data_IF_348959986146
#
_entry.id   IF_348959986146
#
_cell.length_a   1.000
_cell.length_b   1.000
_cell.length_c   1.000
_cell.angle_alpha   90.00
_cell.angle_beta   90.00
_cell.angle_gamma   90.00
#
_symmetry.space_group_name_H-M   'P 1'
#
loop_
_entity.id
_entity.type
_entity.pdbx_description
1 polymer ?
#
# COMPACT_ATOMS: atom_id res chain seq x y z
N UNK A 1 38.87 -6.91 15.56
CA UNK A 1 37.01 -7.24 15.49
C UNK A 1 36.63 -6.57 14.41
N UNK A 2 36.67 -7.12 13.14
CA UNK A 2 35.94 -6.76 11.89
C UNK A 2 34.40 -6.35 12.19
N UNK A 3 34.24 -4.81 12.25
CA UNK A 3 32.90 -4.72 11.84
C UNK A 3 32.32 -4.36 10.21
N UNK A 4 31.95 -5.75 9.99
CA UNK A 4 31.70 -6.22 8.93
C UNK A 4 30.23 -5.90 9.38
N UNK A 5 28.93 -4.36 8.64
CA UNK A 5 27.87 -4.34 8.78
C UNK A 5 26.91 -6.15 8.74
N UNK A 6 26.00 -6.75 9.45
CA UNK A 6 25.31 -8.08 8.86
C UNK A 6 24.52 -7.57 7.88
N UNK A 7 24.71 -8.10 7.11
CA UNK A 7 23.84 -8.06 5.89
C UNK A 7 22.04 -8.36 6.66
N UNK A 8 21.06 -7.39 6.00
CA UNK A 8 20.02 -7.82 6.59
C UNK A 8 19.65 -8.97 6.27
N UNK A 9 19.08 -9.91 7.30
CA UNK A 9 18.73 -11.08 7.21
C UNK A 9 17.40 -11.35 7.52
N UNK A 10 16.56 -12.32 7.16
CA UNK A 10 15.08 -12.61 7.15
C UNK A 10 14.64 -13.34 7.99
N UNK A 11 13.46 -13.16 8.94
CA UNK A 11 13.43 -14.38 9.85
C UNK A 11 12.87 -14.93 9.27
N UNK A 12 13.01 -16.50 9.49
CA UNK A 12 12.44 -17.62 8.30
C UNK A 12 11.49 -17.92 8.91
N UNK A 13 10.39 -17.97 9.97
CA UNK A 13 8.90 -18.07 10.07
C UNK A 13 7.83 -17.32 9.65
N UNK A 14 8.48 -16.30 8.89
CA UNK A 14 7.86 -15.46 8.11
C UNK A 14 7.55 -15.36 7.00
N UNK A 15 8.44 -16.85 5.86
CA UNK A 15 7.80 -16.98 4.74
C UNK A 15 7.02 -18.04 4.77
N UNK A 16 5.54 -17.43 3.62
CA UNK A 16 5.06 -18.15 3.21
C UNK A 16 4.91 -18.08 1.58
N UNK A 17 4.23 -19.12 0.94
CA UNK A 17 3.53 -19.36 -0.34
C UNK A 17 2.22 -18.10 -0.34
N UNK A 18 2.83 -16.97 -1.39
CA UNK A 18 1.88 -16.16 -1.64
C UNK A 18 0.70 -17.03 -2.89
N UNK A 19 -0.46 -16.22 -2.69
CA UNK A 19 -1.90 -16.95 -3.55
C UNK A 19 -2.72 -15.44 -3.42
N UNK A 20 -2.77 -15.33 -5.07
CA UNK A 20 -4.09 -14.26 -5.45
C UNK A 20 -5.32 -14.96 -4.60
N UNK A 21 -5.38 -14.11 -4.16
CA UNK A 21 -7.65 -14.73 -3.97
C UNK A 21 -8.58 -13.71 -4.65
N UNK A 22 -9.63 -14.79 -4.97
CA UNK A 22 -10.44 -14.04 -5.68
C UNK A 22 -11.17 -13.58 -4.70
N UNK A 23 -11.52 -11.72 -4.87
CA UNK A 23 -12.50 -11.39 -3.79
C UNK A 23 -14.04 -10.77 -4.08
N UNK A 24 -14.68 -10.26 -3.39
CA UNK A 24 -15.81 -9.55 -3.96
C UNK A 24 -16.44 -8.60 -2.97
N UNK A 25 -16.92 -7.14 -2.72
CA UNK A 25 -17.60 -6.86 -1.86
C UNK A 25 -18.54 -5.79 -2.68
N UNK A 26 -19.51 -6.02 -1.50
CA UNK A 26 -21.08 -5.71 -1.99
C UNK A 26 -21.11 -4.23 -1.25
N UNK A 27 -20.63 -2.77 -2.63
CA UNK A 27 -20.82 -1.54 -1.93
C UNK A 27 -22.05 -0.95 -1.51
N UNK A 28 -23.36 -1.79 -2.22
CA UNK A 28 -24.52 -0.98 -2.01
C UNK A 28 -25.30 -0.34 -0.67
N UNK A 29 -24.71 -1.36 0.40
CA UNK A 29 -25.03 -0.20 1.41
C UNK A 29 -23.80 0.43 2.37
N UNK A 30 -23.14 0.73 2.17
CA UNK A 30 -21.77 1.32 2.35
C UNK A 30 -22.08 2.50 2.21
N UNK A 31 -22.08 3.53 3.34
CA UNK A 31 -22.15 5.33 3.28
C UNK A 31 -20.98 5.64 2.70
N UNK A 32 -21.34 6.90 2.21
CA UNK A 32 -20.18 8.02 2.37
C UNK A 32 -18.57 7.66 3.19
N UNK A 33 -19.22 8.67 4.42
CA UNK A 33 -18.87 8.57 6.16
C UNK A 33 -18.90 7.31 6.33
N UNK A 34 -18.11 5.83 5.86
CA UNK A 34 -18.34 4.55 6.47
C UNK A 34 -17.36 4.76 7.66
N UNK A 35 -17.00 5.67 8.18
CA UNK A 35 -16.62 5.72 9.27
C UNK A 35 -17.55 6.72 10.49
N UNK A 36 -18.40 6.53 10.93
CA UNK A 36 -19.48 7.30 12.00
C UNK A 36 -18.85 8.50 12.54
N UNK A 37 -19.37 9.68 11.82
CA UNK A 37 -19.01 11.29 12.91
C UNK A 37 -17.42 11.34 12.53
N UNK A 38 -16.54 10.86 11.75
CA UNK A 38 -15.23 10.79 11.34
C UNK A 38 -15.03 11.33 9.76
N UNK A 39 -15.68 11.76 8.93
CA UNK A 39 -15.03 12.21 7.91
C UNK A 39 -14.06 12.36 7.63
N UNK A 40 -13.29 13.04 8.18
CA UNK A 40 -11.96 12.84 7.66
C UNK A 40 -10.68 12.05 7.93
N UNK A 41 -10.70 11.32 9.16
CA UNK A 41 -10.37 9.79 8.78
C UNK A 41 -11.23 8.73 7.88
N UNK A 42 -12.28 8.93 7.39
CA UNK A 42 -12.97 8.06 6.27
C UNK A 42 -12.03 8.58 4.81
N UNK A 43 -12.33 9.75 5.16
CA UNK A 43 -11.82 10.43 3.54
C UNK A 43 -10.64 10.71 3.78
N UNK A 44 -9.42 10.24 4.84
CA UNK A 44 -7.47 10.18 5.03
C UNK A 44 -7.75 8.68 4.05
N UNK A 45 -8.26 8.11 5.04
CA UNK A 45 -8.63 6.45 4.47
C UNK A 45 -8.93 6.12 2.98
N UNK A 46 -9.68 6.79 2.14
CA UNK A 46 -10.08 6.87 1.48
C UNK A 46 -9.38 7.11 -0.26
N UNK A 47 -7.77 7.94 0.34
CA UNK A 47 -7.25 7.92 -0.87
C UNK A 47 -6.73 6.77 -0.99
N UNK A 48 -6.39 5.62 -0.33
CA UNK A 48 -5.82 4.34 -0.76
C UNK A 48 -6.22 4.08 -2.30
N UNK A 49 -7.99 4.34 -2.36
CA UNK A 49 -8.22 4.02 -3.58
C UNK A 49 -8.37 4.37 -4.27
N UNK A 50 -8.06 6.11 -3.99
CA UNK A 50 -7.24 6.99 -5.50
C UNK A 50 -5.78 7.12 -5.90
N UNK A 51 -5.03 5.65 -5.29
CA UNK A 51 -3.88 6.04 -5.44
C UNK A 51 -3.50 4.32 -6.11
N UNK A 52 -4.11 3.45 -4.87
CA UNK A 52 -3.19 2.00 -5.06
C UNK A 52 -3.91 1.45 -6.45
N UNK A 53 -4.96 1.66 -7.50
CA UNK A 53 -5.43 0.99 -8.16
C UNK A 53 -4.51 1.13 -9.99
N UNK A 54 -3.52 2.95 -9.71
CA UNK A 54 -2.51 2.99 -10.87
C UNK A 54 -1.00 2.72 -9.89
N UNK A 55 -0.78 2.15 -8.86
CA UNK A 55 0.16 2.08 -8.66
C UNK A 55 0.51 1.01 -8.61
N UNK A 56 -0.54 -0.32 -8.22
CA UNK A 56 -0.44 -1.36 -7.88
C UNK A 56 -0.19 -2.49 -9.69
N UNK A 57 -0.93 -1.55 -10.86
CA UNK A 57 -0.98 -1.93 -11.76
C UNK A 57 0.53 -1.59 -12.45
N UNK A 58 0.92 -0.81 -11.71
CA UNK A 58 2.25 0.14 -12.07
C UNK A 58 3.62 -0.97 -11.74
N UNK A 59 3.09 -1.55 -10.58
CA UNK A 59 4.46 -3.00 -10.20
C UNK A 59 4.13 -3.77 -10.88
N UNK A 60 2.74 -4.56 -11.14
CA UNK A 60 2.84 -5.47 -11.82
C UNK A 60 3.68 -5.39 -13.24
N UNK A 61 3.73 -4.19 -13.72
CA UNK A 61 4.07 -4.10 -15.23
C UNK A 61 6.05 -3.66 -15.40
N UNK A 62 6.07 -3.36 -14.00
CA UNK A 62 7.84 -3.22 -13.40
C UNK A 62 8.17 -4.47 -13.56
N UNK A 63 7.54 -5.48 -12.50
CA UNK A 63 8.25 -6.76 -11.97
C UNK A 63 7.86 -7.86 -13.15
N UNK A 64 6.97 -7.51 -14.38
CA UNK A 64 7.21 -8.43 -14.98
C UNK A 64 8.42 -8.30 -16.15
N UNK A 65 8.54 -7.16 -16.32
CA UNK A 65 10.35 -6.92 -16.78
C UNK A 65 11.06 -7.03 -15.72
N UNK A 66 11.40 -7.18 -14.89
CA UNK A 66 12.28 -7.79 -13.41
C UNK A 66 12.51 -9.01 -13.93
N UNK A 67 11.35 -10.18 -13.98
CA UNK A 67 11.30 -11.77 -13.69
C UNK A 67 12.53 -12.29 -14.73
N UNK A 68 13.05 -11.52 -15.85
CA UNK A 68 13.88 -12.70 -16.56
C UNK A 68 15.85 -12.27 -15.85
N UNK A 69 15.39 -11.17 -14.69
CA UNK A 69 16.62 -10.99 -13.68
C UNK A 69 17.13 -11.63 -12.28
N UNK A 70 15.98 -12.44 -12.05
CA UNK A 70 15.81 -13.23 -11.11
C UNK A 70 16.30 -14.82 -11.57
N UNK A 71 17.24 -14.70 -10.53
CA UNK A 71 17.87 -16.55 -10.64
C UNK A 71 17.61 -17.26 -9.03
N UNK A 72 16.89 -16.72 -8.47
CA UNK A 72 16.75 -17.37 -6.89
C UNK A 72 15.18 -17.86 -7.44
N UNK A 73 14.61 -18.82 -7.67
CA UNK A 73 13.94 -19.76 -8.03
C UNK A 73 12.46 -19.74 -7.09
N UNK A 74 12.70 -19.22 -5.76
CA UNK A 74 12.29 -19.02 -4.56
C UNK A 74 11.30 -18.11 -4.43
N UNK A 75 12.76 -17.20 -4.72
CA UNK A 75 12.15 -15.64 -4.72
C UNK A 75 11.54 -15.28 -6.46
N UNK A 76 12.01 -15.91 -7.05
CA UNK A 76 11.01 -15.89 -8.60
C UNK A 76 9.61 -16.07 -8.17
N UNK A 77 9.40 -17.33 -7.57
CA UNK A 77 7.92 -18.19 -7.66
C UNK A 77 7.04 -16.42 -6.50
N UNK A 78 8.03 -15.63 -4.90
CA UNK A 78 7.42 -15.26 -4.29
C UNK A 78 6.91 -14.04 -5.46
N UNK A 79 7.79 -13.62 -6.38
CA UNK A 79 7.40 -12.13 -7.12
C UNK A 79 6.32 -13.15 -8.04
N UNK A 80 6.29 -14.02 -8.57
CA UNK A 80 5.30 -14.16 -9.10
C UNK A 80 3.97 -14.04 -8.56
N UNK A 81 3.25 -14.54 -7.08
CA UNK A 81 2.45 -14.84 -6.26
C UNK A 81 1.82 -13.20 -6.07
N UNK A 82 3.22 -12.35 -6.06
CA UNK A 82 2.92 -11.01 -5.12
C UNK A 82 2.24 -9.95 -6.34
N UNK A 83 2.93 -10.47 -8.14
CA UNK A 83 1.92 -10.04 -9.16
C UNK A 83 0.81 -10.60 -8.98
N UNK A 84 0.32 -11.61 -9.09
CA UNK A 84 -1.33 -12.07 -8.10
C UNK A 84 -1.96 -11.27 -7.63
N UNK A 85 -1.30 -10.98 -6.67
CA UNK A 85 -2.13 -10.31 -4.99
C UNK A 85 -2.34 -9.02 -5.71
N UNK A 86 -1.46 -7.96 -6.03
CA UNK A 86 -1.27 -6.37 -6.45
C UNK A 86 -2.41 -6.77 -7.89
N UNK A 87 -2.36 -7.39 -8.34
CA UNK A 87 -3.57 -7.27 -9.47
C UNK A 87 -4.90 -7.49 -9.10
N UNK A 88 -5.06 -8.42 -7.82
CA UNK A 88 -6.17 -8.21 -7.15
C UNK A 88 -6.58 -7.17 -6.70
N UNK A 89 -5.64 -6.66 -5.55
CA UNK A 89 -5.78 -5.62 -4.87
C UNK A 89 -5.99 -4.35 -5.54
N UNK A 90 -5.72 -4.07 -6.93
CA UNK A 90 -6.22 -2.88 -7.65
C UNK A 90 -7.32 -3.00 -8.10
N UNK A 91 -7.65 -4.06 -8.68
CA UNK A 91 -9.12 -4.08 -9.23
C UNK A 91 -10.20 -4.08 -8.02
N UNK A 92 -9.92 -4.68 -6.97
CA UNK A 92 -10.79 -4.44 -5.50
C UNK A 92 -10.92 -2.72 -5.25
N UNK A 93 -9.71 -2.25 -4.83
CA UNK A 93 -9.54 -0.93 -5.16
C UNK A 93 -10.34 -0.17 -5.99
N UNK A 94 -10.24 -0.29 -7.29
CA UNK A 94 -10.60 0.76 -8.08
C UNK A 94 -12.45 0.06 -8.60
N UNK A 95 -12.96 -0.84 -7.93
CA UNK A 95 -14.58 -1.16 -7.62
C UNK A 95 -15.35 -0.03 -6.58
N UNK A 96 -14.37 0.82 -5.60
CA UNK A 96 -14.72 1.55 -4.83
C UNK A 96 -15.07 2.84 -5.33
N UNK A 97 -14.52 2.82 -6.94
CA UNK A 97 -14.16 4.26 -7.32
C UNK A 97 -15.63 4.41 -8.22
N UNK A 98 -16.38 3.89 -8.74
CA UNK A 98 -18.16 3.90 -9.11
C UNK A 98 -19.05 4.49 -7.71
N UNK A 99 -18.39 3.32 -6.72
CA UNK A 99 -19.66 3.91 -5.49
C UNK A 99 -19.48 5.08 -5.04
N UNK A 100 -17.97 5.34 -4.91
CA UNK A 100 -17.77 7.05 -4.30
C UNK A 100 -18.73 7.96 -5.05
N UNK A 101 -18.47 7.35 -6.83
CA UNK A 101 -19.27 8.50 -8.02
C UNK A 101 -20.48 8.66 -7.33
N UNK A 102 -21.44 7.46 -7.12
CA UNK A 102 -22.68 7.36 -7.12
C UNK A 102 -23.31 8.06 -5.69
N UNK A 103 -22.30 8.46 -4.63
CA UNK A 103 -22.60 9.21 -3.19
C UNK A 103 -22.09 11.01 -3.87
N UNK A 104 -22.38 10.81 -4.48
CA UNK A 104 -21.91 12.37 -5.31
C UNK A 104 -20.50 12.72 -5.15
N UNK A 105 -19.63 12.16 -5.32
CA UNK A 105 -17.92 12.31 -5.09
C UNK A 105 -17.48 11.68 -6.29
N UNK A 106 -17.09 13.15 -7.25
CA UNK A 106 -16.38 11.71 -8.15
C UNK A 106 -14.70 11.90 -8.29
N UNK A 107 -14.38 11.00 -8.06
CA UNK A 107 -12.47 11.10 -7.57
C UNK A 107 -11.76 11.26 -9.11
N UNK A 108 -12.10 10.95 -10.41
CA UNK A 108 -11.80 11.51 -11.94
C UNK A 108 -10.55 12.24 -11.75
N UNK A 109 -10.99 13.61 -11.79
CA UNK A 109 -10.06 14.45 -11.85
C UNK A 109 -8.65 13.93 -10.78
N UNK A 110 -8.60 13.69 -9.58
CA UNK A 110 -7.33 12.91 -9.42
C UNK A 110 -6.60 11.62 -10.06
N UNK A 111 -8.18 10.66 -10.12
CA UNK A 111 -7.07 9.53 -10.37
C UNK A 111 -6.89 9.77 -11.65
N UNK A 112 -7.20 11.00 -12.61
CA UNK A 112 -6.38 10.88 -13.90
C UNK A 112 -4.98 11.42 -13.52
N UNK A 113 -4.85 11.96 -12.76
CA UNK A 113 -3.55 12.62 -12.31
C UNK A 113 -2.57 11.64 -11.66
N UNK A 114 -2.92 10.82 -11.36
CA UNK A 114 -2.16 9.93 -10.47
C UNK A 114 -1.81 8.93 -11.78
N UNK A 115 -2.69 8.37 -12.43
CA UNK A 115 -2.54 7.56 -13.63
C UNK A 115 -1.24 8.43 -14.59
N UNK A 116 -1.97 9.53 -15.12
CA UNK A 116 -0.36 10.18 -15.16
C UNK A 116 0.82 10.21 -14.81
N UNK A 117 0.86 9.85 -13.41
CA UNK A 117 2.30 9.79 -12.70
C UNK A 117 2.84 8.23 -13.28
N UNK A 118 2.27 7.60 -12.84
CA UNK A 118 2.48 6.47 -13.05
C UNK A 118 3.23 5.82 -14.34
N UNK A 119 1.83 6.10 -15.13
CA UNK A 119 2.32 5.57 -16.78
C UNK A 119 3.10 6.39 -17.38
N UNK A 120 3.18 8.19 -16.89
CA UNK A 120 4.58 8.93 -18.05
C UNK A 120 5.71 9.83 -16.48
N UNK A 121 5.67 9.71 -15.57
CA UNK A 121 6.59 9.87 -14.84
C UNK A 121 7.69 8.79 -14.48
N UNK A 122 6.81 8.08 -14.10
CA UNK A 122 7.33 6.59 -13.51
C UNK A 122 7.70 5.58 -14.83
N UNK A 123 6.52 5.75 -15.45
CA UNK A 123 5.91 4.40 -16.86
C UNK A 123 7.60 3.91 -17.39
N UNK A 124 7.46 3.71 -19.01
CA UNK A 124 8.37 2.78 -19.33
C UNK A 124 8.96 4.49 -20.16
N UNK A 125 10.59 4.75 -20.25
CA UNK A 125 11.16 5.54 -21.14
C UNK A 125 11.88 5.05 -22.20
N UNK A 126 11.84 5.95 -23.22
CA UNK A 126 12.52 5.66 -24.45
C UNK A 126 13.90 6.01 -24.20
N UNK A 127 15.14 4.82 -23.47
CA UNK A 127 15.98 5.35 -23.12
C UNK A 127 16.86 3.84 -24.05
N UNK A 128 18.31 4.47 -24.49
CA UNK A 128 19.21 3.76 -25.18
C UNK A 128 19.42 2.09 -24.48
N UNK A 129 19.01 1.26 -25.47
CA UNK A 129 19.20 -0.06 -24.47
C UNK A 129 21.13 -0.37 -23.73
N UNK A 130 20.69 -1.00 -22.98
CA UNK A 130 21.69 -1.51 -22.18
C UNK A 130 21.96 -0.76 -20.78
N UNK A 131 23.11 0.87 -20.31
CA UNK A 131 23.30 0.56 -18.90
C UNK A 131 21.86 1.43 -18.47
N UNK A 132 21.48 2.29 -19.13
CA UNK A 132 21.01 3.72 -19.07
C UNK A 132 18.83 2.93 -18.81
N UNK A 133 18.88 2.11 -19.67
CA UNK A 133 17.67 1.33 -19.72
C UNK A 133 17.66 0.38 -18.55
N UNK A 134 18.57 -0.71 -17.90
CA UNK A 134 18.84 -0.94 -17.48
C UNK A 134 18.60 -0.09 -15.42
N UNK A 135 19.53 0.53 -15.48
CA UNK A 135 19.64 1.69 -14.28
C UNK A 135 17.74 2.10 -14.21
N UNK A 136 17.29 2.57 -14.97
CA UNK A 136 15.69 3.01 -15.12
C UNK A 136 14.68 2.04 -14.55
N UNK A 137 14.86 0.54 -14.70
CA UNK A 137 14.57 -0.54 -13.67
C UNK A 137 15.07 -0.01 -13.01
N UNK A 138 16.05 -0.47 -12.53
CA UNK A 138 16.12 -0.84 -11.17
C UNK A 138 16.05 0.31 -10.50
N UNK A 139 15.34 2.03 -10.87
CA UNK A 139 15.00 2.59 -10.17
C UNK A 139 13.46 2.55 -9.01
N UNK A 140 12.90 2.47 -10.35
CA UNK A 140 11.75 1.65 -10.56
C UNK A 140 11.33 0.43 -9.05
N UNK A 141 12.61 -0.40 -9.62
CA UNK A 141 12.15 -1.60 -8.49
C UNK A 141 12.53 -1.21 -7.30
N UNK A 142 13.54 -0.38 -6.63
CA UNK A 142 13.97 0.94 -5.58
C UNK A 142 12.55 1.17 -5.07
N UNK A 143 11.55 2.12 -6.50
CA UNK A 143 10.59 2.81 -5.43
C UNK A 143 9.79 1.97 -5.24
N UNK A 144 9.37 0.84 -5.95
CA UNK A 144 8.45 -0.25 -5.63
C UNK A 144 8.86 -0.40 -3.83
N UNK A 145 9.77 -0.99 -4.02
CA UNK A 145 10.36 -1.26 -2.72
C UNK A 145 10.42 -0.58 -1.32
N UNK A 146 10.44 0.87 -2.11
CA UNK A 146 10.27 1.87 -0.69
C UNK A 146 8.45 1.98 -0.43
N UNK A 147 8.10 1.94 -1.33
CA UNK A 147 5.99 2.21 -1.49
C UNK A 147 5.65 1.34 -0.59
N UNK A 148 5.93 -0.36 -0.77
CA UNK A 148 5.24 -1.44 -0.15
C UNK A 148 6.17 -1.61 1.50
N UNK A 149 7.27 -0.98 1.46
CA UNK A 149 7.15 -0.44 3.14
C UNK A 149 6.41 0.23 4.00
N UNK A 150 5.81 1.26 3.04
CA UNK A 150 4.88 2.03 3.83
C UNK A 150 3.45 1.35 3.55
N UNK A 151 3.11 0.39 2.68
CA UNK A 151 2.20 -0.05 2.68
C UNK A 151 1.97 -1.32 3.22
N UNK A 152 2.62 -2.35 3.86
CA UNK A 152 3.26 -3.12 4.91
C UNK A 152 3.06 -2.58 6.46
N UNK A 153 3.61 -1.07 6.39
CA UNK A 153 3.31 -0.33 7.79
C UNK A 153 1.53 -0.14 7.82
N UNK A 154 0.66 0.43 6.98
CA UNK A 154 -0.31 0.91 6.70
C UNK A 154 -1.31 -0.30 7.30
N UNK A 155 -0.78 -1.82 6.04
CA UNK A 155 -1.75 -3.05 6.15
C UNK A 155 -1.58 -3.82 8.00
N UNK A 156 -0.25 -3.67 8.54
CA UNK A 156 -0.30 -3.95 9.83
C UNK A 156 -1.08 -2.96 10.75
N UNK A 157 -1.21 -2.10 10.53
CA UNK A 157 -1.54 -0.72 11.56
C UNK A 157 -3.53 -0.67 11.47
N UNK A 158 -4.00 -1.29 10.00
CA UNK A 158 -5.33 -1.38 10.05
C UNK A 158 -5.79 -2.75 10.57
N UNK A 159 -5.04 -3.93 10.76
CA UNK A 159 -5.32 -5.14 11.27
C UNK A 159 -5.22 -5.23 12.98
N UNK A 160 -4.58 -3.97 13.24
CA UNK A 160 -4.59 -3.83 14.85
C UNK A 160 -5.62 -2.24 15.11
N UNK A 161 -6.51 -1.54 14.35
CA UNK A 161 -6.89 -0.29 14.55
C UNK A 161 -8.17 -0.45 15.06
N UNK A 162 -8.19 -1.02 16.30
CA UNK A 162 -9.33 -1.57 17.22
C UNK A 162 -10.30 -0.58 17.41
N UNK A 163 -9.82 1.08 17.06
CA UNK A 163 -10.60 2.00 17.51
C UNK A 163 -11.82 2.08 15.83
N UNK A 164 -11.41 1.82 14.77
CA UNK A 164 -12.79 1.47 13.98
C UNK A 164 -13.50 0.83 13.77
N UNK A 165 -13.50 -0.90 14.67
CA UNK A 165 -14.38 -1.25 15.35
C UNK A 165 -15.28 -0.90 16.31
N UNK A 166 -14.59 -0.17 17.17
CA UNK A 166 -15.20 0.54 18.63
C UNK A 166 -16.42 1.90 17.83
N UNK A 167 -15.88 2.48 16.84
CA UNK A 167 -16.39 3.28 16.40
C UNK A 167 -18.04 2.98 15.46
N UNK A 168 -18.03 1.99 15.05
CA UNK A 168 -18.78 0.93 14.01
C UNK A 168 -18.68 1.37 12.74
N UNK A 169 -17.14 1.80 12.39
CA UNK A 169 -16.86 1.43 10.95
C UNK A 169 -17.45 0.52 10.34
N UNK A 170 -18.08 0.58 8.67
CA UNK A 170 -18.81 0.23 8.08
C UNK A 170 -17.90 -1.65 7.59
N UNK A 171 -18.32 -2.63 7.45
CA UNK A 171 -17.72 -3.44 7.91
C UNK A 171 -17.13 -4.26 6.29
N UNK A 172 -17.93 -3.64 4.97
CA UNK A 172 -17.48 -4.06 3.65
C UNK A 172 -16.17 -3.07 3.54
N UNK A 173 -16.13 -2.06 4.02
CA UNK A 173 -15.07 -1.30 3.69
C UNK A 173 -14.07 -1.70 4.59
N UNK A 174 -13.85 -1.48 5.79
CA UNK A 174 -12.98 -2.81 6.97
C UNK A 174 -12.67 -3.66 6.28
N UNK A 175 -13.14 -4.61 5.65
CA UNK A 175 -12.62 -5.88 5.38
C UNK A 175 -11.94 -5.72 3.99
N UNK A 176 -12.22 -5.21 2.85
CA UNK A 176 -11.35 -4.42 1.97
C UNK A 176 -10.20 -4.11 2.37
N UNK A 177 -10.07 -2.94 3.31
CA UNK A 177 -8.83 -2.26 3.80
C UNK A 177 -7.97 -3.66 4.75
N UNK A 178 -8.43 -4.56 5.55
CA UNK A 178 -7.67 -5.59 6.05
C UNK A 178 -7.19 -6.83 5.47
N UNK A 179 -8.26 -7.11 4.53
CA UNK A 179 -7.93 -8.05 3.32
C UNK A 179 -6.80 -7.89 2.75
N UNK A 180 -7.01 -6.81 1.89
CA UNK A 180 -5.53 -5.78 0.92
C UNK A 180 -4.52 -6.01 2.58
N UNK A 181 -4.42 -5.21 3.73
CA UNK A 181 -3.30 -4.76 4.52
C UNK A 181 -2.90 -6.39 5.23
N UNK A 182 -3.58 -7.76 5.25
CA UNK A 182 -2.94 -8.75 5.74
C UNK A 182 -2.42 -9.24 4.48
N UNK A 183 -2.67 -9.08 3.13
CA UNK A 183 -1.63 -9.64 2.44
C UNK A 183 -0.64 -8.72 1.90
N UNK A 184 -0.88 -7.37 2.07
CA UNK A 184 0.78 -6.33 2.32
C UNK A 184 1.28 -6.84 3.31
N UNK A 185 1.04 -7.87 4.27
CA UNK A 185 1.82 -8.35 5.59
C UNK A 185 2.22 -9.62 5.04
N UNK A 186 1.40 -10.67 4.12
CA UNK A 186 2.03 -11.87 3.54
C UNK A 186 3.18 -11.77 3.15
N UNK A 187 3.54 -10.27 1.71
CA UNK A 187 4.38 -10.43 0.97
C UNK A 187 5.39 -9.16 1.06
N UNK A 188 5.00 -8.77 2.49
CA UNK A 188 6.07 -7.69 3.06
C UNK A 188 7.69 -7.29 2.45
N UNK A 189 7.92 -8.65 2.88
CA UNK A 189 9.69 -8.77 2.21
C UNK A 189 10.17 -8.92 0.49
N UNK A 190 8.70 -9.32 -0.14
CA UNK A 190 9.16 -9.71 -1.89
C UNK A 190 9.86 -8.68 -2.55
N UNK A 191 9.55 -7.59 -2.09
CA UNK A 191 9.48 -6.35 -3.33
C UNK A 191 10.88 -5.68 -2.86
N UNK A 192 11.37 -6.20 -1.51
CA UNK A 192 12.56 -5.86 -0.60
C UNK A 192 14.20 -6.77 -1.07
N UNK A 193 13.33 -7.86 -1.30
CA UNK A 193 14.12 -9.19 -1.33
C UNK A 193 14.72 -8.90 -2.72
N UNK A 194 13.28 -8.86 -3.63
CA UNK A 194 13.56 -8.75 -4.88
C UNK A 194 14.85 -7.28 -5.45
N UNK A 195 14.81 -5.93 -4.95
CA UNK A 195 15.69 -4.79 -5.03
C UNK A 195 16.74 -5.74 -4.49
N UNK A 196 17.01 -6.53 -3.43
CA UNK A 196 18.50 -6.47 -2.74
C UNK A 196 18.96 -7.97 -3.76
N UNK A 197 18.15 -8.16 -4.20
CA UNK A 197 18.78 -9.45 -5.54
C UNK A 197 19.57 -8.96 -6.79
N UNK A 198 18.94 -7.72 -7.07
CA UNK A 198 19.10 -7.19 -8.29
C UNK A 198 19.57 -6.32 -8.57
N UNK A 199 20.21 -4.96 -7.31
CA UNK A 199 20.88 -4.31 -7.03
C UNK A 199 21.49 -3.71 -6.02
N UNK A 200 20.66 -4.22 -4.54
CA UNK A 200 21.10 -3.96 -3.45
C UNK A 200 21.99 -2.49 -2.97
N UNK A 201 21.69 -1.75 -3.86
CA UNK A 201 22.18 -0.26 -4.10
C UNK A 201 21.59 0.36 -2.43
N UNK A 202 22.59 0.65 -1.25
CA UNK A 202 22.21 1.51 -0.10
C UNK A 202 21.65 2.81 -0.47
N UNK A 203 22.65 3.69 -1.55
CA UNK A 203 22.07 4.48 -1.93
C UNK A 203 20.97 5.27 -2.55
N UNK A 204 20.66 3.72 -3.39
CA UNK A 204 19.38 3.94 -4.36
C UNK A 204 18.49 4.03 -3.45
N UNK A 205 18.64 2.83 -2.68
CA UNK A 205 17.50 2.55 -1.50
C UNK A 205 17.06 3.63 -0.57
N UNK A 206 17.88 4.26 -0.04
CA UNK A 206 17.88 5.84 0.47
C UNK A 206 16.91 6.97 0.02
N UNK A 207 17.74 6.99 -1.17
CA UNK A 207 17.33 7.98 -2.14
C UNK A 207 16.10 8.03 -2.54
N UNK A 208 15.03 6.81 -3.26
CA UNK A 208 14.07 6.18 -3.75
C UNK A 208 13.13 6.27 -2.70
N UNK A 209 13.84 5.88 -1.26
CA UNK A 209 12.67 5.84 0.04
C UNK A 209 12.51 7.47 0.13
N UNK A 210 13.67 8.26 0.10
CA UNK A 210 13.13 9.79 0.58
C UNK A 210 12.41 10.50 -1.04
N UNK A 211 12.57 9.75 -2.47
CA UNK A 211 11.29 9.97 -2.72
C UNK A 211 9.79 9.58 -3.20
N UNK A 212 9.69 8.80 -2.40
CA UNK A 212 8.53 7.80 -2.49
C UNK A 212 7.90 8.59 -1.25
N UNK A 213 8.44 8.87 -0.14
CA UNK A 213 8.10 9.14 1.27
C UNK A 213 7.50 10.56 1.05
N UNK A 214 8.58 11.39 0.23
CA UNK A 214 7.46 12.95 -0.24
C UNK A 214 6.99 12.85 -1.04
N UNK A 215 6.58 11.78 -2.50
CA UNK A 215 5.58 11.90 -3.22
C UNK A 215 4.19 11.38 -2.16
N UNK A 216 4.24 10.26 -1.63
CA UNK A 216 3.18 9.49 -0.94
C UNK A 216 2.42 10.54 -0.01
N UNK A 217 3.30 11.66 0.73
CA UNK A 217 3.40 12.59 1.89
C UNK A 217 1.90 13.73 1.08
N UNK A 218 2.84 14.50 -0.20
CA UNK A 218 2.31 15.21 -1.19
C UNK A 218 0.91 14.51 -1.33
N UNK A 219 0.93 13.75 -1.81
CA UNK A 219 0.07 12.74 -2.67
C UNK A 219 -1.52 12.76 -1.72
N UNK A 220 -0.82 12.42 -0.79
CA UNK A 220 -1.59 12.00 0.53
C UNK A 220 -2.29 12.80 0.92
N UNK A 221 -1.75 14.18 1.80
CA UNK A 221 -2.09 15.38 1.88
C UNK A 221 -3.38 15.82 0.44
N UNK A 222 -2.85 16.30 -0.69
CA UNK A 222 -3.81 16.26 -1.57
C UNK A 222 -4.66 15.86 -1.50
N UNK A 223 -4.52 14.36 -1.54
CA UNK A 223 -6.37 13.31 -1.69
C UNK A 223 -7.17 13.49 -0.36
N UNK A 224 -6.84 13.90 0.12
CA UNK A 224 -7.42 14.23 1.84
C UNK A 224 -8.02 15.33 1.66
N UNK A 225 -7.16 16.55 1.38
CA UNK A 225 -8.31 17.87 0.61
C UNK A 225 -9.28 17.87 -0.66
N UNK A 226 -8.72 16.81 -1.69
CA UNK A 226 -9.62 16.61 -2.49
C UNK A 226 -10.71 16.09 -1.75
N UNK A 227 -11.05 15.04 -1.30
CA UNK A 227 -12.10 14.58 -0.48
C UNK A 227 -13.15 15.65 0.55
N UNK A 228 -12.52 16.15 1.15
CA UNK A 228 -12.98 17.06 2.11
C UNK A 228 -13.34 18.61 1.40
N UNK A 229 -12.90 18.19 0.28
CA UNK A 229 -13.36 20.04 -0.40
C UNK A 229 -14.25 19.30 -1.44
N UNK A 230 -14.56 17.95 -1.60
CA UNK A 230 -15.33 17.90 -2.81
C UNK A 230 -16.48 17.03 -2.26
N UNK A 231 -16.76 16.57 -0.91
CA UNK A 231 -17.59 16.18 -0.20
C UNK A 231 -18.66 17.02 -0.15
N UNK A 232 -20.34 16.09 -0.61
CA UNK A 232 -21.50 16.80 -1.15
C UNK A 232 -22.03 17.04 0.36
N UNK A 233 -22.03 16.16 1.65
CA UNK A 233 -22.19 16.05 2.84
C UNK A 233 -21.81 17.22 4.06
N UNK A 234 -20.57 17.93 3.56
CA UNK A 234 -19.75 18.79 4.12
C UNK A 234 -18.99 20.04 3.53
N UNK A 235 -20.15 21.03 3.00
CA UNK A 235 -20.03 22.23 2.36
C UNK A 235 -18.70 23.45 3.28
N UNK A 236 -18.11 23.24 2.19
CA UNK A 236 -16.87 24.47 2.88
C UNK A 236 -15.69 23.46 3.60
N UNK A 237 -15.78 21.92 3.96
CA UNK A 237 -14.99 21.63 5.24
C UNK A 237 -13.69 21.58 4.05
N UNK A 238 -12.38 21.61 4.87
CA UNK A 238 -11.18 21.40 4.83
C UNK A 238 -10.36 20.31 5.40
N UNK A 239 -9.58 20.09 5.21
CA UNK A 239 -8.34 18.93 5.45
C UNK A 239 -7.47 20.01 6.50
N UNK A 240 -7.58 19.46 7.92
CA UNK A 240 -6.28 20.12 8.63
C UNK A 240 -5.21 19.23 9.45
N UNK A 241 -4.12 19.71 9.66
CA UNK A 241 -3.48 19.21 10.38
C UNK A 241 -3.79 18.78 12.10
N UNK A 242 -4.68 19.73 12.42
CA UNK A 242 -5.49 19.28 13.65
C UNK A 242 -6.26 18.36 13.65
N UNK A 243 -7.08 17.91 12.78
CA UNK A 243 -7.56 16.75 12.16
C UNK A 243 -6.76 15.49 12.55
N UNK A 244 -5.39 15.50 11.81
CA UNK A 244 -4.49 14.52 10.99
C UNK A 244 -4.17 13.88 12.76
N UNK A 245 -3.48 14.86 13.48
CA UNK A 245 -3.36 14.67 15.02
C UNK A 245 -4.08 14.39 15.93
N UNK A 246 -5.31 14.99 15.67
CA UNK A 246 -6.59 14.35 16.46
C UNK A 246 -6.85 12.54 16.19
N UNK A 247 -6.91 12.18 14.93
CA UNK A 247 -7.77 10.88 14.36
C UNK A 247 -6.38 10.41 14.92
N UNK A 248 -5.17 10.39 14.78
CA UNK A 248 -3.78 9.42 14.98
C UNK A 248 -3.84 9.43 16.86
N UNK A 249 -4.36 10.08 17.35
CA UNK A 249 -4.20 9.90 18.99
C UNK A 249 -5.45 9.56 19.27
N UNK A 250 -6.75 9.47 18.65
CA UNK A 250 -7.86 8.69 18.61
C UNK A 250 -7.76 6.90 18.60
N UNK A 251 -6.51 6.72 16.87
CA UNK A 251 -6.46 5.82 17.02
C UNK A 251 -7.32 5.30 15.79
N UNK A 252 -7.91 5.94 15.29
CA UNK A 252 -8.68 5.97 13.63
C UNK A 252 -7.93 7.10 12.58
N UNK A 253 -6.51 6.89 12.86
CA UNK A 253 -5.64 6.93 11.31
C UNK A 253 -4.02 6.35 12.58
N UNK A 254 -3.10 5.90 11.31
CA UNK A 254 -1.88 5.95 12.36
C UNK A 254 -1.53 6.98 12.58
N UNK A 255 -1.08 7.23 14.26
CA UNK A 255 -0.23 7.98 14.85
C UNK A 255 1.29 8.90 13.83
N UNK A 256 1.34 10.50 14.32
CA UNK A 256 2.55 11.10 14.17
C UNK A 256 4.10 10.08 14.27
N UNK A 257 3.60 9.57 15.75
CA UNK A 257 4.68 9.25 16.25
C UNK A 257 5.21 7.78 15.63
N UNK A 258 3.93 6.99 15.70
CA UNK A 258 4.55 5.39 14.50
C UNK A 258 4.92 5.56 13.20
N UNK A 259 4.25 6.75 12.41
CA UNK A 259 5.19 7.10 11.41
C UNK A 259 6.56 7.63 11.47
N UNK A 260 6.46 8.84 12.35
CA UNK A 260 8.06 9.21 12.65
C UNK A 260 9.22 7.42 13.48
N UNK A 261 8.43 6.79 13.72
CA UNK A 261 9.32 5.17 14.38
C UNK A 261 9.43 4.68 13.17
N UNK A 262 8.84 4.09 12.12
CA UNK A 262 8.94 3.64 10.88
C UNK A 262 10.26 4.51 9.86
N UNK A 263 10.68 5.57 10.19
CA UNK A 263 11.88 5.94 9.03
C UNK A 263 12.99 5.76 9.16
N UNK A 264 13.41 5.39 10.59
CA UNK A 264 15.07 5.10 11.12
C UNK A 264 14.77 3.27 10.82
N UNK A 265 13.83 2.69 11.27
CA UNK A 265 13.81 1.18 10.60
C UNK A 265 13.75 0.88 9.31
N UNK A 266 13.21 1.44 7.92
CA UNK A 266 13.65 1.19 7.02
C UNK A 266 15.47 1.59 6.35
N UNK A 267 15.63 2.53 6.74
CA UNK A 267 17.19 3.36 6.38
C UNK A 267 18.27 2.22 7.15
N UNK A 268 17.44 1.34 8.02
CA UNK A 268 18.63 1.11 9.05
C UNK A 268 19.62 -0.01 7.62
N UNK A 269 20.72 -0.45 8.03
CA UNK A 269 21.42 -1.54 6.85
C UNK A 269 21.37 -2.60 7.67
N UNK A 270 20.88 -3.10 8.74
CA UNK A 270 20.28 -4.37 9.14
C UNK A 270 19.13 -4.49 8.71
N UNK A 271 17.78 -3.85 8.67
CA UNK A 271 16.61 -4.02 8.76
C UNK A 271 16.18 -4.76 7.70
N UNK A 272 15.05 -5.89 7.85
CA UNK A 272 14.72 -6.54 7.02
C UNK A 272 13.18 -6.34 6.89
N UNK A 273 12.29 -6.27 6.09
CA UNK A 273 10.41 -6.32 6.31
C UNK A 273 9.86 -7.01 7.17
N UNK A 274 10.41 -8.68 6.99
CA UNK A 274 9.52 -9.71 7.93
C UNK A 274 10.21 -9.55 9.22
N UNK A 275 10.31 -8.39 10.33
CA UNK A 275 10.65 -8.26 11.15
C UNK A 275 8.90 -7.02 11.37
N UNK A 276 8.58 -6.77 10.27
CA UNK A 276 7.65 -5.51 10.87
C UNK A 276 6.20 -6.71 10.99
N UNK A 277 5.11 -6.75 11.41
CA UNK A 277 3.80 -7.42 11.29
C UNK A 277 3.94 -8.70 12.00
N UNK A 278 2.99 -9.48 11.65
CA UNK A 278 2.82 -11.06 11.80
C UNK A 278 2.34 -12.09 10.53
N UNK A 279 2.85 -12.39 10.20
CA UNK A 279 2.23 -13.46 8.69
C UNK A 279 1.35 -14.05 9.77
N UNK A 280 1.28 -14.63 10.96
CA UNK A 280 0.70 -15.17 11.39
C UNK A 280 -0.89 -14.93 11.65
N UNK A 281 -0.89 -13.64 11.72
CA UNK A 281 -2.35 -12.38 12.15
C UNK A 281 -2.72 -12.62 10.72
N UNK A 282 -1.67 -12.10 9.78
CA UNK A 282 -2.08 -11.84 8.39
C UNK A 282 -3.33 -13.18 8.11
N UNK A 283 -2.74 -14.27 8.16
CA UNK A 283 -3.59 -15.98 7.23
C UNK A 283 -4.77 -15.86 8.11
N UNK A 284 -4.69 -15.47 9.76
CA UNK A 284 -5.94 -15.82 10.36
C UNK A 284 -6.54 -15.06 10.38
N UNK A 285 -6.73 -13.44 9.62
CA UNK A 285 -7.22 -12.59 9.02
C UNK A 285 -8.00 -13.09 8.04
N UNK A 286 -7.03 -13.28 6.70
CA UNK A 286 -7.52 -13.99 5.89
C UNK A 286 -8.30 -14.98 5.68
N UNK A 287 -7.99 -15.90 6.37
CA UNK A 287 -9.21 -17.02 6.70
C UNK A 287 -10.35 -16.85 7.03
N UNK A 288 -10.70 -15.68 7.72
CA UNK A 288 -11.86 -14.84 8.25
C UNK A 288 -12.66 -13.64 7.46
N UNK A 289 -11.81 -13.43 6.49
CA UNK A 289 -12.28 -12.88 5.60
C UNK A 289 -13.76 -12.54 4.82
N UNK A 290 -14.63 -12.15 4.65
CA UNK A 290 -15.93 -12.34 3.70
C UNK A 290 -16.08 -12.08 2.73
N UNK A 291 -15.47 -11.11 2.23
CA UNK A 291 -14.66 -11.15 0.64
C UNK A 291 -13.95 -12.14 0.26
N UNK A 292 -12.69 -12.39 0.99
CA UNK A 292 -12.19 -13.75 0.56
C UNK A 292 -12.84 -15.09 0.47
N UNK A 293 -13.81 -15.07 1.32
CA UNK A 293 -14.44 -16.41 1.41
C UNK A 293 -15.91 -16.28 0.89
N UNK A 294 -16.37 -15.65 -0.37
CA UNK A 294 -17.40 -16.33 -1.35
C UNK A 294 -18.47 -15.08 -0.70
N UNK A 295 -18.87 -13.86 -0.31
CA UNK A 295 -19.11 -12.56 0.07
C UNK A 295 -20.88 -13.03 0.57
N UNK A 296 -20.79 -13.89 1.57
CA UNK A 296 -22.49 -14.70 1.84
C UNK A 296 -22.31 -13.49 3.24
N UNK A 297 -22.90 -12.10 2.56
CA UNK A 297 -23.89 -12.08 3.99
C UNK A 297 -24.43 -12.75 5.17
N UNK A 298 -24.43 -12.17 6.37
CA UNK A 298 -24.98 -12.99 7.05
C UNK A 298 -25.98 -12.61 7.62
#
# INVERSE_FOLDING_TARGET
MSNTPHAPTPVASEHIELKARNVSFGWEDTPLHWLPGDPFATHTINVLHLLLPAGERWFVHVYKQVLPYIKDEQLRADVVGFIGQEAMHAAAHDDVLPHLKRLGLDPTPYTAQVDWLFEKLLGDRTLPPGRARHWWLMERVALIAAIEHYTAFLGDWVLNADELDRRGADPVMLDLLRWHGAEEVEHRSVAFDLFMHVDGGYRRRARTWATAFTALVFLWQRGARFFMENDPELPAAKASLGQFFRAGRQGTLPSAGAMLKSIPTYLSRTYHPSQEGSTAQAVAYLASSPGANGGAAA
#
